data_IF_000749138973
#
_entry.id   IF_000749138973
#
_cell.length_a   1.000
_cell.length_b   1.000
_cell.length_c   1.000
_cell.angle_alpha   90.00
_cell.angle_beta   90.00
_cell.angle_gamma   90.00
#
_symmetry.space_group_name_H-M   'P 1'
#
loop_
_entity.id
_entity.type
_entity.pdbx_description
1 polymer ?
#
# COMPACT_ATOMS: atom_id res chain seq x y z
N UNK A 1 30.83 14.58 46.03
CA UNK A 1 30.46 15.99 46.48
C UNK A 1 30.82 16.90 44.53
N UNK A 2 29.94 16.75 44.01
CA UNK A 2 29.69 17.00 42.53
C UNK A 2 28.88 18.56 42.03
N UNK A 3 29.46 19.72 41.87
CA UNK A 3 29.19 20.63 42.07
C UNK A 3 28.06 20.45 41.02
N UNK A 4 27.03 21.20 41.30
CA UNK A 4 26.08 21.55 39.74
C UNK A 4 26.27 22.35 38.85
N UNK A 5 25.70 22.17 37.50
CA UNK A 5 25.70 23.17 36.80
C UNK A 5 25.32 24.72 36.45
N UNK A 6 25.81 25.48 36.16
CA UNK A 6 24.88 26.50 35.96
C UNK A 6 23.47 26.66 35.54
N UNK A 7 23.29 25.64 34.66
CA UNK A 7 21.32 25.20 34.57
C UNK A 7 20.62 25.44 35.32
N UNK A 8 21.21 24.36 36.44
CA UNK A 8 20.42 24.10 37.48
C UNK A 8 20.04 25.44 38.16
N UNK A 9 21.10 25.95 38.55
CA UNK A 9 20.81 27.70 39.32
C UNK A 9 19.82 28.43 38.45
N UNK A 10 19.49 28.49 36.98
CA UNK A 10 18.64 29.54 36.69
C UNK A 10 17.36 28.74 36.83
N UNK A 11 17.04 27.50 36.53
CA UNK A 11 15.61 26.53 36.73
C UNK A 11 14.83 27.10 38.25
N UNK A 12 15.62 27.07 39.19
CA UNK A 12 15.45 27.26 40.36
C UNK A 12 14.71 28.83 40.85
N UNK A 13 15.35 29.53 40.16
CA UNK A 13 15.57 31.26 40.27
C UNK A 13 13.81 31.37 39.62
N UNK A 14 13.69 30.73 38.48
CA UNK A 14 12.71 30.71 37.46
C UNK A 14 10.93 30.54 38.00
N UNK A 15 11.00 29.44 39.08
CA UNK A 15 10.30 28.82 40.25
C UNK A 15 10.05 29.94 41.59
N UNK A 16 10.96 30.72 41.94
CA UNK A 16 10.60 31.46 42.66
C UNK A 16 9.87 32.68 42.47
N UNK A 17 10.27 32.99 41.02
CA UNK A 17 9.64 34.50 40.48
C UNK A 17 7.69 34.15 40.24
N UNK A 18 7.55 33.04 39.97
CA UNK A 18 6.07 32.55 39.58
C UNK A 18 5.01 32.24 40.67
N UNK A 19 5.62 32.15 41.89
CA UNK A 19 5.15 31.47 43.35
C UNK A 19 4.27 32.89 43.87
N UNK A 20 3.01 33.14 43.13
CA UNK A 20 1.77 33.65 43.84
C UNK A 20 0.27 33.33 43.82
N UNK A 21 -0.36 32.67 44.64
CA UNK A 21 -1.78 32.52 44.64
C UNK A 21 -3.11 32.21 43.75
N UNK A 22 -3.02 30.51 43.77
CA UNK A 22 -4.44 30.41 43.09
C UNK A 22 -5.23 31.59 44.19
N UNK A 23 -6.45 31.95 43.63
CA UNK A 23 -7.74 31.99 43.85
C UNK A 23 -9.00 33.42 43.77
N UNK A 24 -9.40 32.98 42.64
CA UNK A 24 -10.82 33.74 41.77
C UNK A 24 -11.44 33.57 40.62
N UNK A 25 -12.88 33.33 40.26
CA UNK A 25 -13.73 33.37 39.56
C UNK A 25 -13.45 31.76 38.88
N UNK A 26 -14.30 31.27 39.29
CA UNK A 26 -15.57 30.33 38.83
C UNK A 26 -16.51 31.49 38.84
N UNK A 27 -16.22 30.80 37.42
CA UNK A 27 -18.17 30.75 36.41
C UNK A 27 -17.28 31.22 35.11
N UNK A 28 -18.58 30.23 34.28
CA UNK A 28 -18.45 30.54 32.98
C UNK A 28 -18.02 30.70 31.53
N UNK A 29 -17.81 29.70 31.16
CA UNK A 29 -18.01 29.34 29.60
C UNK A 29 -18.71 27.48 29.63
N UNK A 30 -20.08 27.94 28.99
CA UNK A 30 -20.83 26.24 29.40
C UNK A 30 -20.21 25.12 28.16
N UNK A 31 -20.09 23.99 28.27
CA UNK A 31 -20.32 22.99 27.41
C UNK A 31 -21.82 23.14 26.72
N UNK A 32 -21.91 23.57 25.35
CA UNK A 32 -23.36 23.10 24.78
C UNK A 32 -23.41 22.30 24.21
N UNK A 33 -23.72 21.33 23.78
CA UNK A 33 -23.92 20.27 23.02
C UNK A 33 -25.20 20.89 22.57
N UNK A 34 -25.08 21.28 21.28
CA UNK A 34 -25.98 21.59 20.27
C UNK A 34 -25.63 20.95 18.97
N UNK A 35 -25.96 19.57 18.78
CA UNK A 35 -26.40 18.80 17.58
C UNK A 35 -27.14 20.05 16.37
N UNK A 36 -26.31 20.50 15.67
CA UNK A 36 -27.76 21.19 14.33
C UNK A 36 -26.65 20.76 13.03
N UNK A 37 -27.05 20.24 12.06
CA UNK A 37 -26.82 20.16 10.90
C UNK A 37 -26.65 21.16 10.26
N UNK A 38 -25.29 21.39 9.59
CA UNK A 38 -25.14 22.51 8.26
C UNK A 38 -23.85 22.12 7.49
N UNK A 39 -23.52 21.03 6.90
CA UNK A 39 -22.54 20.96 6.35
C UNK A 39 -22.13 21.71 5.05
N UNK A 40 -21.47 22.98 5.38
CA UNK A 40 -21.09 23.34 3.98
C UNK A 40 -21.00 22.68 2.95
N UNK A 41 -21.15 22.28 1.86
CA UNK A 41 -20.87 21.20 1.07
C UNK A 41 -19.23 22.18 0.47
N UNK A 42 -18.33 21.39 1.36
CA UNK A 42 -17.08 21.40 0.48
C UNK A 42 -16.71 21.11 -0.69
N UNK A 43 -17.01 21.37 -1.62
CA UNK A 43 -17.14 20.58 -3.30
C UNK A 43 -15.95 19.42 -2.90
N UNK A 44 -16.36 18.48 -3.76
CA UNK A 44 -15.31 17.41 -3.52
C UNK A 44 -13.83 17.73 -4.07
N UNK A 45 -12.44 17.65 -3.41
CA UNK A 45 -11.41 17.92 -3.98
C UNK A 45 -10.67 16.93 -5.31
N UNK A 46 -11.51 17.10 -6.28
CA UNK A 46 -11.35 16.39 -7.54
C UNK A 46 -11.24 17.11 -8.37
N UNK A 47 -11.64 18.66 -8.34
CA UNK A 47 -11.34 19.97 -9.04
C UNK A 47 -9.73 20.57 -9.17
N UNK A 48 -8.74 20.37 -8.13
CA UNK A 48 -7.61 20.82 -8.06
C UNK A 48 -6.49 19.51 -8.33
N UNK A 49 -6.88 18.69 -8.75
CA UNK A 49 -5.75 17.76 -9.51
C UNK A 49 -5.69 17.53 -10.98
N UNK A 50 -5.23 18.37 -11.13
CA UNK A 50 -4.61 18.70 -12.58
C UNK A 50 -3.46 17.62 -12.98
N UNK A 51 -4.31 16.40 -13.14
CA UNK A 51 -2.65 15.12 -14.09
C UNK A 51 -3.75 14.38 -14.75
N UNK A 52 -4.10 14.19 -16.09
CA UNK A 52 -4.63 12.80 -16.16
C UNK A 52 -4.23 11.43 -15.62
N UNK A 53 -4.18 11.22 -14.57
CA UNK A 53 -3.15 9.49 -14.70
C UNK A 53 -4.23 8.99 -14.78
N UNK A 54 -4.25 8.30 -16.19
CA UNK A 54 -5.52 7.47 -16.05
C UNK A 54 -4.79 6.14 -15.75
N UNK A 55 -5.74 4.68 -15.18
CA UNK A 55 -5.58 3.14 -15.05
C UNK A 55 -5.72 2.75 -16.61
N UNK A 56 -4.68 1.84 -16.72
CA UNK A 56 -4.69 0.92 -17.07
C UNK A 56 -4.97 -0.61 -17.65
N UNK A 57 -5.52 -1.49 -18.05
CA UNK A 57 -5.79 -2.96 -17.69
C UNK A 57 -6.14 -3.49 -18.80
N UNK A 58 -5.31 -4.97 -18.68
CA UNK A 58 -4.75 -5.91 -19.75
C UNK A 58 -6.20 -6.90 -20.15
N UNK A 59 -7.57 -6.53 -20.72
CA UNK A 59 -8.43 -7.34 -21.43
C UNK A 59 -8.14 -8.86 -20.96
N UNK A 60 -7.65 -9.37 -21.71
CA UNK A 60 -7.04 -10.58 -22.72
C UNK A 60 -5.50 -10.33 -23.04
N UNK A 61 -4.87 -10.10 -22.14
CA UNK A 61 -3.29 -10.11 -23.04
C UNK A 61 -3.17 -9.22 -24.11
N UNK A 62 -3.63 -8.64 -25.16
CA UNK A 62 -3.71 -7.72 -26.39
C UNK A 62 -4.20 -6.46 -26.02
N UNK A 63 -5.62 -6.59 -25.85
CA UNK A 63 -6.29 -5.43 -25.71
C UNK A 63 -6.24 -4.55 -24.35
N UNK A 64 -5.61 -3.25 -24.60
CA UNK A 64 -5.13 -2.20 -23.35
C UNK A 64 -6.84 -1.11 -23.30
N UNK A 65 -7.08 -1.01 -22.43
CA UNK A 65 -8.32 -0.45 -21.98
C UNK A 65 -8.06 0.86 -21.36
N UNK A 66 -8.10 1.46 -21.23
CA UNK A 66 -7.96 3.35 -20.34
C UNK A 66 -8.77 3.30 -20.01
N UNK A 67 -8.89 3.75 -18.51
CA UNK A 67 -10.08 4.45 -18.12
C UNK A 67 -9.04 5.41 -17.03
N UNK A 68 -10.24 6.38 -16.33
CA UNK A 68 -9.70 7.59 -15.83
C UNK A 68 -9.86 7.48 -14.43
N UNK A 69 -10.71 6.13 -14.13
CA UNK A 69 -10.52 5.90 -12.54
C UNK A 69 -11.49 4.76 -12.13
N UNK A 70 -10.54 3.92 -11.00
CA UNK A 70 -11.22 2.96 -10.37
C UNK A 70 -12.32 2.35 -10.23
N UNK A 71 -12.96 3.39 -10.17
CA UNK A 71 -14.83 3.14 -9.97
C UNK A 71 -15.36 2.90 -10.46
N UNK A 72 -14.71 3.19 -12.14
CA UNK A 72 -15.67 2.86 -12.94
C UNK A 72 -15.16 1.13 -13.28
N UNK A 73 -13.75 0.87 -13.38
CA UNK A 73 -13.72 -0.72 -13.15
C UNK A 73 -14.03 -1.53 -12.59
N UNK A 74 -14.29 -0.93 -11.07
CA UNK A 74 -14.52 -1.77 -10.29
C UNK A 74 -16.52 -2.16 -10.64
N UNK A 75 -16.73 -1.13 -11.01
CA UNK A 75 -18.39 -1.47 -11.35
C UNK A 75 -18.67 -2.42 -12.49
N UNK A 76 -17.87 -2.15 -13.18
CA UNK A 76 -17.70 -3.29 -14.56
C UNK A 76 -17.40 -4.17 -13.98
N UNK A 77 -16.57 -4.83 -12.76
CA UNK A 77 -16.41 -6.10 -12.71
C UNK A 77 -17.49 -6.98 -11.93
N UNK A 78 -18.52 -5.87 -10.89
CA UNK A 78 -19.14 -6.33 -10.14
C UNK A 78 -20.05 -6.73 -11.04
N UNK A 79 -20.40 -5.66 -11.65
CA UNK A 79 -21.63 -6.26 -12.72
C UNK A 79 -21.74 -7.65 -13.31
N UNK A 80 -20.23 -8.41 -13.76
CA UNK A 80 -19.80 -9.25 -14.27
C UNK A 80 -20.10 -10.89 -12.83
N UNK A 81 -20.00 -10.16 -11.86
CA UNK A 81 -19.70 -10.98 -10.34
C UNK A 81 -21.07 -11.64 -10.22
N UNK A 82 -21.86 -9.93 -10.44
CA UNK A 82 -23.78 -10.84 -10.03
C UNK A 82 -24.24 -11.50 -10.88
N UNK A 83 -23.81 -11.42 -12.25
CA UNK A 83 -24.49 -12.13 -13.02
C UNK A 83 -24.50 -13.78 -13.53
N UNK A 84 -23.12 -13.67 -12.96
CA UNK A 84 -22.49 -15.18 -12.57
C UNK A 84 -23.32 -15.83 -11.30
N UNK A 85 -23.05 -15.47 -10.27
CA UNK A 85 -23.54 -15.66 -9.18
C UNK A 85 -25.73 -16.25 -9.27
N UNK A 86 -25.93 -15.25 -10.02
CA UNK A 86 -27.54 -15.94 -10.86
C UNK A 86 -27.39 -16.64 -11.51
N UNK A 87 -26.28 -17.47 -12.47
CA UNK A 87 -25.87 -18.63 -13.56
C UNK A 87 -25.73 -19.74 -12.78
N UNK A 88 -24.77 -19.97 -11.68
CA UNK A 88 -24.04 -20.44 -10.90
C UNK A 88 -25.06 -21.24 -9.68
N UNK A 89 -26.44 -20.96 -9.25
CA UNK A 89 -27.79 -21.02 -8.76
C UNK A 89 -28.39 -22.11 -9.65
N UNK A 90 -28.57 -21.71 -11.16
CA UNK A 90 -29.54 -22.64 -12.15
C UNK A 90 -28.69 -24.19 -12.65
N UNK A 91 -27.47 -23.79 -12.91
CA UNK A 91 -26.78 -25.06 -13.35
C UNK A 91 -25.71 -25.65 -12.75
N UNK A 92 -26.15 -27.06 -11.45
CA UNK A 92 -24.82 -27.42 -11.38
C UNK A 92 -25.27 -28.91 -11.14
N UNK A 93 -23.94 -29.50 -11.76
CA UNK A 93 -24.14 -31.10 -11.73
C UNK A 93 -23.77 -31.36 -10.23
N UNK A 94 -24.71 -32.04 -9.16
CA UNK A 94 -24.03 -32.33 -7.65
C UNK A 94 -22.75 -33.01 -7.94
N UNK A 95 -22.05 -33.83 -8.79
CA UNK A 95 -20.82 -34.47 -8.71
C UNK A 95 -19.64 -33.50 -9.16
N UNK A 96 -19.67 -32.23 -9.53
CA UNK A 96 -18.44 -30.94 -9.85
C UNK A 96 -18.21 -30.94 -8.26
N UNK A 97 -16.83 -31.10 -8.16
CA UNK A 97 -15.66 -31.02 -6.54
C UNK A 97 -16.54 -29.04 -6.87
N UNK A 98 -16.50 -28.81 -5.43
CA UNK A 98 -16.83 -27.28 -5.53
C UNK A 98 -15.19 -26.36 -5.51
N UNK A 99 -15.83 -25.35 -6.21
CA UNK A 99 -14.49 -24.53 -6.88
C UNK A 99 -13.76 -24.71 -5.08
N UNK A 100 -12.36 -24.80 -4.97
CA UNK A 100 -12.17 -23.82 -3.72
C UNK A 100 -12.30 -22.15 -3.63
N UNK A 101 -12.92 -21.77 -2.07
CA UNK A 101 -13.05 -20.21 -2.45
C UNK A 101 -12.22 -19.34 -2.52
N UNK A 102 -12.91 -18.38 -3.37
CA UNK A 102 -11.59 -17.41 -3.80
C UNK A 102 -11.26 -16.35 -3.02
N UNK A 103 -9.84 -15.77 -2.72
CA UNK A 103 -10.13 -14.82 -2.24
C UNK A 103 -9.15 -13.53 -3.45
N UNK A 104 -9.98 -12.67 -3.39
CA UNK A 104 -9.76 -11.25 -4.67
C UNK A 104 -8.72 -10.24 -4.20
N UNK A 105 -7.49 -10.11 -5.00
CA UNK A 105 -6.71 -9.18 -5.16
C UNK A 105 -6.50 -7.93 -5.30
N UNK A 106 -6.68 -7.03 -5.24
CA UNK A 106 -6.32 -5.56 -6.34
C UNK A 106 -4.39 -5.55 -6.02
N UNK A 107 -3.90 -5.38 -7.39
CA UNK A 107 -2.56 -4.91 -8.14
C UNK A 107 -2.68 -3.80 -8.26
N UNK A 108 -2.53 -2.53 -7.36
CA UNK A 108 -1.43 -1.40 -8.27
C UNK A 108 -0.53 -1.31 -8.77
N UNK A 109 -0.32 -0.82 -9.56
CA UNK A 109 1.48 -1.10 -10.27
C UNK A 109 1.52 0.44 -10.46
N UNK A 110 2.43 0.63 -9.57
CA UNK A 110 3.02 2.75 -9.67
C UNK A 110 3.98 2.39 -10.46
N UNK A 111 4.75 1.68 -10.54
CA UNK A 111 6.28 1.63 -11.47
C UNK A 111 7.85 1.11 -10.99
N UNK A 112 8.50 1.04 -10.90
CA UNK A 112 9.64 0.74 -10.43
C UNK A 112 10.04 -0.58 -11.27
N UNK A 113 11.20 -1.18 -10.74
CA UNK A 113 12.78 -1.97 -11.47
C UNK A 113 11.66 -2.97 -11.65
N UNK A 114 10.14 -3.83 -10.62
CA UNK A 114 9.65 -5.06 -10.87
C UNK A 114 9.07 -5.12 -12.46
N UNK A 115 8.54 -4.35 -12.50
CA UNK A 115 7.85 -4.40 -14.17
C UNK A 115 8.77 -3.61 -15.11
N UNK A 116 10.14 -3.53 -14.92
CA UNK A 116 10.77 -2.35 -16.05
C UNK A 116 10.72 -3.58 -17.56
N UNK A 117 11.72 -2.83 -18.27
CA UNK A 117 11.85 -4.10 -19.88
C UNK A 117 13.37 -4.13 -19.60
N UNK A 118 14.01 -4.71 -20.22
CA UNK A 118 15.56 -4.47 -20.56
C UNK A 118 15.75 -4.19 -21.96
N UNK A 119 16.07 -2.94 -22.33
CA UNK A 119 16.31 -2.49 -24.00
C UNK A 119 17.29 -3.37 -24.28
N UNK A 120 17.63 -3.25 -25.81
CA UNK A 120 18.51 -3.59 -26.70
C UNK A 120 20.27 -3.27 -25.79
N UNK A 121 20.22 -2.17 -25.28
CA UNK A 121 21.12 -1.78 -24.74
C UNK A 121 22.04 -2.36 -23.21
N UNK A 122 20.92 -3.42 -22.53
CA UNK A 122 20.68 -3.76 -21.18
C UNK A 122 20.72 -2.87 -20.12
N UNK A 123 20.14 -1.45 -20.94
CA UNK A 123 19.41 -0.88 -19.62
C UNK A 123 17.68 -0.90 -19.75
N UNK A 124 17.44 -1.00 -18.08
CA UNK A 124 15.99 -1.34 -17.50
C UNK A 124 15.58 0.30 -17.84
N UNK A 125 14.02 0.29 -18.00
CA UNK A 125 13.45 1.13 -18.06
C UNK A 125 11.73 1.08 -17.84
N UNK A 126 10.91 1.91 -17.24
CA UNK A 126 9.59 1.72 -17.40
C UNK A 126 9.13 1.30 -19.12
N UNK A 127 8.26 0.31 -19.48
CA UNK A 127 7.63 0.07 -20.59
C UNK A 127 5.98 0.05 -20.12
N UNK A 128 5.40 1.05 -20.28
CA UNK A 128 4.05 1.20 -20.47
C UNK A 128 2.98 -0.64 -21.11
N UNK A 129 2.37 -0.73 -20.20
CA UNK A 129 1.79 -2.20 -20.74
C UNK A 129 2.56 -3.58 -20.67
N UNK A 130 3.87 -3.61 -20.26
CA UNK A 130 4.50 -4.27 -20.66
C UNK A 130 4.52 -5.18 -19.40
N UNK A 131 4.28 -5.15 -18.10
CA UNK A 131 3.92 -6.04 -16.93
C UNK A 131 3.10 -6.56 -17.17
N UNK A 132 1.59 -6.06 -16.91
CA UNK A 132 0.79 -6.95 -17.22
C UNK A 132 0.47 -7.83 -18.57
N UNK A 133 1.50 -7.59 -19.43
CA UNK A 133 1.32 -8.70 -20.18
C UNK A 133 2.49 -9.72 -20.13
N UNK A 134 3.46 -9.41 -19.84
CA UNK A 134 4.17 -10.72 -19.61
C UNK A 134 3.76 -11.47 -18.41
N UNK A 135 3.15 -10.91 -17.42
CA UNK A 135 2.55 -11.98 -16.40
C UNK A 135 1.79 -12.74 -16.78
N UNK A 136 0.92 -12.73 -17.68
CA UNK A 136 -0.05 -13.68 -18.46
C UNK A 136 1.34 -15.12 -18.93
N UNK A 137 2.03 -14.67 -19.34
CA UNK A 137 2.87 -15.67 -19.99
C UNK A 137 3.80 -16.71 -18.50
N UNK A 138 4.02 -16.00 -17.81
CA UNK A 138 4.55 -16.89 -16.27
C UNK A 138 3.53 -17.46 -15.42
N UNK A 139 4.03 -19.12 -15.96
CA UNK A 139 2.76 -19.62 -15.06
C UNK A 139 2.74 -19.93 -13.37
N UNK A 140 3.58 -19.75 -12.74
CA UNK A 140 3.92 -19.46 -11.65
C UNK A 140 3.08 -18.14 -10.76
N UNK A 141 2.68 -17.23 -11.99
CA UNK A 141 1.94 -16.20 -11.81
C UNK A 141 0.23 -16.09 -12.67
N UNK A 142 0.42 -16.60 -13.21
CA UNK A 142 -1.09 -17.23 -13.91
C UNK A 142 -1.18 -18.30 -14.61
N UNK A 143 -2.36 -18.80 -13.37
CA UNK A 143 -3.27 -20.61 -14.40
C UNK A 143 -4.05 -19.89 -15.29
N UNK A 144 -3.83 -20.18 -16.54
CA UNK A 144 -4.29 -20.06 -17.42
C UNK A 144 -5.52 -20.52 -17.95
N UNK A 145 -6.09 -22.38 -17.28
CA UNK A 145 -6.59 -22.86 -17.47
C UNK A 145 -7.42 -22.51 -17.07
N UNK A 146 -7.42 -21.96 -15.51
CA UNK A 146 -8.48 -21.50 -14.32
C UNK A 146 -9.14 -20.43 -14.98
N UNK A 147 -8.01 -19.60 -15.31
CA UNK A 147 -8.50 -18.00 -16.10
C UNK A 147 -9.58 -18.79 -16.84
N UNK A 148 -9.73 -19.16 -18.21
CA UNK A 148 -9.96 -19.25 -19.04
C UNK A 148 -11.32 -20.14 -19.03
N UNK A 149 -11.14 -21.00 -17.76
CA UNK A 149 -12.75 -21.65 -17.86
C UNK A 149 -13.60 -21.34 -16.26
N UNK A 150 -13.23 -20.43 -15.90
CA UNK A 150 -13.71 -19.20 -15.05
C UNK A 150 -14.03 -17.81 -14.73
N UNK A 151 -13.35 -17.51 -15.75
CA UNK A 151 -13.53 -16.12 -16.29
C UNK A 151 -13.05 -15.47 -17.95
N UNK A 152 -13.16 -16.47 -18.71
CA UNK A 152 -13.08 -16.44 -20.42
C UNK A 152 -14.24 -15.82 -20.93
N UNK A 153 -15.12 -15.55 -20.26
CA UNK A 153 -16.31 -14.82 -20.49
C UNK A 153 -16.14 -13.07 -20.12
N UNK A 154 -15.53 -12.77 -19.31
CA UNK A 154 -15.01 -11.56 -18.40
C UNK A 154 -14.77 -10.87 -19.97
N UNK A 155 -15.40 -9.30 -19.26
CA UNK A 155 -14.61 -8.03 -20.31
C UNK A 155 -13.13 -8.11 -19.26
N UNK A 156 -12.87 -8.02 -18.27
CA UNK A 156 -11.39 -8.33 -17.82
C UNK A 156 -10.94 -9.16 -17.17
N UNK A 157 -10.17 -9.96 -18.11
CA UNK A 157 -9.79 -11.18 -17.19
C UNK A 157 -8.58 -10.90 -16.08
N UNK A 158 -9.30 -11.56 -15.15
CA UNK A 158 -8.18 -11.82 -13.84
C UNK A 158 -6.51 -12.40 -13.92
N UNK A 159 -5.95 -12.52 -13.17
CA UNK A 159 -4.39 -13.41 -13.20
C UNK A 159 -5.23 -14.51 -12.00
N UNK A 160 -4.68 -15.23 -12.08
CA UNK A 160 -4.90 -16.64 -10.65
C UNK A 160 -3.72 -16.83 -10.59
N UNK A 161 -2.92 -16.89 -9.26
CA UNK A 161 -1.98 -18.27 -9.38
C UNK A 161 -2.26 -19.51 -9.06
N UNK A 162 -1.52 -20.08 -9.31
CA UNK A 162 -1.91 -21.62 -8.84
C UNK A 162 -1.86 -22.23 -7.71
N UNK A 163 -2.59 -23.49 -7.47
CA UNK A 163 -2.88 -24.10 -5.91
C UNK A 163 -1.58 -23.68 -5.07
N UNK A 164 -1.42 -23.07 -4.17
CA UNK A 164 -0.71 -22.57 -2.97
C UNK A 164 -1.17 -23.38 -1.81
N UNK A 165 0.58 -24.84 -1.43
CA UNK A 165 -0.12 -25.23 -0.75
C UNK A 165 -0.22 -24.49 1.20
N UNK A 166 -1.16 -25.42 1.48
CA UNK A 166 -1.32 -24.63 2.94
C UNK A 166 -2.04 -23.48 3.11
N UNK A 167 -2.65 -22.66 1.59
CA UNK A 167 -3.63 -21.43 1.66
C UNK A 167 -4.85 -22.64 1.56
N UNK A 168 -6.36 -22.15 2.06
CA UNK A 168 -7.37 -22.17 2.11
C UNK A 168 -8.34 -21.56 0.54
N UNK A 169 -7.58 -20.94 0.32
CA UNK A 169 -8.20 -19.87 -0.63
C UNK A 169 -7.27 -20.18 -2.04
N UNK A 170 -8.04 -19.64 -3.25
CA UNK A 170 -7.47 -19.71 -4.72
C UNK A 170 -7.28 -17.70 -4.75
N UNK A 171 -6.06 -18.06 -4.93
CA UNK A 171 -5.78 -16.07 -5.43
C UNK A 171 -6.24 -15.46 -6.38
N UNK A 172 -7.26 -14.84 -6.46
CA UNK A 172 -7.36 -14.44 -7.67
C UNK A 172 -7.32 -12.92 -7.89
N UNK A 173 -6.82 -12.40 -9.06
CA UNK A 173 -6.31 -11.04 -8.98
C UNK A 173 -5.97 -9.93 -10.09
N UNK A 174 -6.40 -9.03 -10.10
CA UNK A 174 -6.50 -7.71 -11.28
C UNK A 174 -5.26 -6.70 -10.97
N UNK A 175 -4.59 -6.69 -11.87
CA UNK A 175 -3.36 -5.57 -12.13
C UNK A 175 -4.21 -4.70 -12.55
N UNK A 176 -3.65 -2.84 -12.09
CA UNK A 176 -4.28 -1.69 -12.57
C UNK A 176 -2.99 -0.95 -12.24
N UNK A 177 -2.50 -0.84 -13.61
CA UNK A 177 -1.33 0.04 -14.66
C UNK A 177 -1.50 1.33 -14.14
N UNK A 178 -0.37 2.06 -13.14
CA UNK A 178 -1.08 3.35 -13.82
C UNK A 178 0.01 4.41 -14.87
N UNK A 179 -0.72 5.17 -15.41
CA UNK A 179 -0.25 5.99 -16.37
C UNK A 179 -0.03 7.72 -16.01
N UNK A 180 1.26 7.87 -15.99
CA UNK A 180 2.30 7.51 -16.39
C UNK A 180 2.95 6.60 -14.98
N UNK A 181 3.72 5.65 -15.68
CA UNK A 181 4.85 4.70 -14.36
C UNK A 181 5.75 5.51 -13.74
N UNK A 182 6.15 5.28 -12.48
CA UNK A 182 7.20 6.65 -11.48
C UNK A 182 8.25 5.57 -11.61
N UNK A 183 9.29 5.91 -11.65
CA UNK A 183 10.32 5.61 -10.81
C UNK A 183 9.86 6.61 -9.22
N UNK A 184 10.27 5.45 -8.35
CA UNK A 184 9.78 6.01 -6.82
C UNK A 184 10.60 6.96 -6.42
N UNK A 185 11.46 7.49 -6.95
CA UNK A 185 12.39 8.91 -6.48
C UNK A 185 11.74 9.90 -6.59
N UNK A 186 10.89 10.05 -7.86
CA UNK A 186 10.06 10.93 -8.57
C UNK A 186 8.19 11.15 -7.91
N UNK A 187 8.02 10.29 -6.83
CA UNK A 187 6.93 10.17 -6.18
C UNK A 187 6.38 11.29 -4.80
N UNK A 188 5.77 11.85 -5.48
CA UNK A 188 5.18 12.47 -4.54
C UNK A 188 4.11 12.00 -2.97
N UNK A 189 3.31 13.59 -2.45
CA UNK A 189 2.74 13.13 -2.02
C UNK A 189 1.18 12.54 -2.21
N UNK A 190 1.41 13.38 -3.76
CA UNK A 190 0.00 13.43 -4.61
C UNK A 190 -0.18 11.70 -5.06
N UNK A 191 0.78 11.30 -5.33
CA UNK A 191 1.09 9.94 -5.55
C UNK A 191 0.40 8.76 -4.42
N UNK A 192 1.21 9.33 -3.05
CA UNK A 192 0.61 8.69 -2.11
C UNK A 192 -0.86 8.67 -1.65
N UNK A 193 -1.57 10.21 -1.67
CA UNK A 193 -3.12 10.09 -1.45
C UNK A 193 -4.23 9.40 -2.96
N UNK A 194 -2.99 9.56 -4.13
CA UNK A 194 -3.66 8.57 -5.21
C UNK A 194 -3.95 7.04 -5.30
N UNK A 195 -2.94 6.45 -4.46
CA UNK A 195 -2.79 5.01 -4.19
C UNK A 195 -4.08 5.00 -2.86
N UNK A 196 -4.14 5.45 -2.03
CA UNK A 196 -5.04 5.40 -0.35
C UNK A 196 -5.88 5.76 -1.36
N UNK A 197 -6.54 6.62 -2.10
CA UNK A 197 -8.15 7.28 -2.71
C UNK A 197 -8.04 5.93 -3.26
N UNK A 198 -7.72 5.26 -3.96
CA UNK A 198 -7.91 4.20 -4.99
C UNK A 198 -8.43 2.89 -4.29
N UNK A 199 -7.51 2.31 -3.21
CA UNK A 199 -7.48 1.35 -2.54
C UNK A 199 -9.04 2.06 -1.62
N UNK A 200 -9.52 3.23 -1.13
CA UNK A 200 -10.48 3.17 -0.48
C UNK A 200 -11.60 3.15 -1.55
N UNK A 201 -11.86 3.94 -2.67
CA UNK A 201 -12.88 3.41 -3.90
C UNK A 201 -12.96 1.57 -3.81
N UNK A 202 -12.03 1.14 -4.35
CA UNK A 202 -12.39 -0.50 -4.05
C UNK A 202 -12.28 -1.31 -2.54
N UNK A 203 -11.90 -0.22 -2.13
CA UNK A 203 -11.74 -1.40 -0.44
C UNK A 203 -13.31 -2.66 -0.13
N UNK A 204 -14.28 -2.00 -0.71
CA UNK A 204 -15.00 -3.50 -0.56
C UNK A 204 -15.40 -4.68 -1.20
N UNK A 205 -14.57 -4.79 -2.35
CA UNK A 205 -14.74 -5.45 -3.61
C UNK A 205 -13.45 -6.53 -3.72
N UNK A 206 -12.48 -6.37 -2.93
CA UNK A 206 -11.16 -6.89 -2.69
C UNK A 206 -10.90 -7.33 -1.56
N UNK A 207 -10.31 -8.45 -0.93
CA UNK A 207 -9.81 -9.05 0.13
C UNK A 207 -8.49 -8.31 0.75
N UNK A 208 -7.68 -8.11 -0.33
CA UNK A 208 -6.55 -7.62 0.14
C UNK A 208 -6.09 -6.14 -1.30
N UNK A 209 -4.78 -5.91 -0.79
CA UNK A 209 -4.43 -5.13 -1.91
C UNK A 209 -2.69 -5.04 -1.73
N UNK A 210 -1.94 -5.12 -3.36
CA UNK A 210 -0.42 -5.24 -3.08
C UNK A 210 -1.04 -4.14 -4.27
N UNK A 211 0.91 -3.17 -3.57
CA UNK A 211 1.16 -2.32 -4.49
C UNK A 211 2.64 -2.52 -4.85
N UNK A 212 2.52 -2.57 -6.38
CA UNK A 212 3.89 -2.67 -7.20
C UNK A 212 4.51 -1.35 -7.17
N UNK A 213 5.81 -1.23 -6.36
CA UNK A 213 6.10 -0.17 -6.12
C UNK A 213 8.21 -0.04 -6.15
N UNK A 214 9.05 1.09 -7.16
CA UNK A 214 10.18 1.16 -6.71
C UNK A 214 10.72 1.31 -5.16
N UNK A 215 11.90 0.75 -5.24
CA UNK A 215 12.72 0.40 -4.47
C UNK A 215 13.21 1.56 -3.53
N UNK A 216 13.34 2.76 -4.06
CA UNK A 216 14.32 3.95 -3.26
C UNK A 216 13.57 4.42 -2.20
N UNK A 217 11.54 4.43 -2.40
CA UNK A 217 11.43 5.70 -1.32
C UNK A 217 9.94 4.38 -0.94
N UNK A 218 9.90 2.92 -1.01
CA UNK A 218 9.07 2.20 -1.25
C UNK A 218 9.24 2.33 0.20
N UNK A 219 10.33 2.51 1.67
CA UNK A 219 9.80 2.69 2.74
C UNK A 219 8.88 3.93 3.40
N UNK A 220 9.10 5.25 2.54
CA UNK A 220 8.36 6.25 2.71
C UNK A 220 7.28 6.06 2.81
N UNK A 221 6.97 5.65 1.24
CA UNK A 221 5.23 5.20 0.47
C UNK A 221 4.67 4.02 1.55
N UNK A 222 5.07 3.21 2.35
CA UNK A 222 4.67 2.43 2.96
C UNK A 222 4.17 3.20 4.76
N UNK A 223 5.09 4.04 5.18
CA UNK A 223 5.43 4.78 6.54
C UNK A 223 3.66 5.70 6.38
N UNK A 224 4.24 6.75 4.67
CA UNK A 224 2.54 7.67 4.60
C UNK A 224 1.19 6.85 4.69
N UNK A 225 1.06 5.85 3.65
CA UNK A 225 0.07 5.48 3.83
C UNK A 225 -0.26 4.49 4.84
N UNK A 226 0.49 4.11 5.50
CA UNK A 226 0.41 3.15 7.12
C UNK A 226 -0.32 4.75 7.80
N UNK A 227 0.04 6.29 7.80
CA UNK A 227 -0.57 7.20 8.16
C UNK A 227 -2.21 7.34 7.82
N UNK A 228 -2.04 7.40 6.87
CA UNK A 228 -3.29 7.86 6.07
C UNK A 228 -4.55 6.83 5.82
N UNK A 229 -4.15 5.21 6.04
CA UNK A 229 -5.06 4.55 6.44
C UNK A 229 -6.17 4.14 7.76
N UNK A 230 -6.37 4.84 8.56
CA UNK A 230 -7.31 5.19 9.85
C UNK A 230 -8.14 4.10 9.40
N UNK A 231 -8.54 3.02 10.56
CA UNK A 231 -9.24 1.99 10.80
C UNK A 231 -9.35 0.72 9.90
N UNK A 232 -7.57 0.47 9.09
CA UNK A 232 -7.56 -0.37 8.01
C UNK A 232 -7.88 -1.41 9.05
N UNK A 233 -8.54 -2.68 7.99
CA UNK A 233 -9.09 -4.04 8.41
C UNK A 233 -8.93 -5.04 7.35
N UNK A 234 -7.74 -4.86 6.57
CA UNK A 234 -7.57 -5.47 5.22
C UNK A 234 -6.14 -5.51 5.37
N UNK A 235 -5.07 -6.19 4.58
CA UNK A 235 -3.91 -6.33 4.12
C UNK A 235 -3.49 -5.20 3.46
N UNK A 236 -3.20 -4.77 3.17
CA UNK A 236 -1.93 -3.49 2.43
C UNK A 236 -0.65 -3.91 2.14
N UNK A 237 -0.28 -4.56 1.01
CA UNK A 237 0.97 -5.16 0.92
C UNK A 237 1.87 -4.44 -0.11
N UNK A 238 2.86 -3.50 0.13
CA UNK A 238 3.98 -3.39 -0.75
C UNK A 238 5.13 -3.94 -0.93
N UNK A 239 5.43 -3.99 -2.36
CA UNK A 239 6.60 -5.11 -2.97
C UNK A 239 7.52 -4.62 -4.27
N UNK A 240 8.26 -4.67 -4.45
CA UNK A 240 9.02 -4.08 -5.54
C UNK A 240 9.89 -5.39 -5.88
N UNK A 241 11.07 -4.80 -6.46
CA UNK A 241 12.16 -6.08 -6.66
C UNK A 241 13.44 -5.08 -6.98
N UNK A 242 14.66 -5.55 -7.43
CA UNK A 242 15.74 -5.31 -8.08
C UNK A 242 16.28 -5.99 -9.13
N UNK A 243 15.56 -7.40 -9.61
CA UNK A 243 15.85 -7.71 -10.95
C UNK A 243 14.05 -7.75 -11.08
N UNK A 244 13.89 -7.46 -12.62
CA UNK A 244 11.97 -7.81 -13.46
C UNK A 244 11.68 -8.75 -13.33
N UNK A 245 10.37 -8.48 -13.68
CA UNK A 245 9.41 -9.99 -13.03
C UNK A 245 9.52 -10.76 -13.98
N UNK A 246 9.86 -10.91 -15.57
CA UNK A 246 10.15 -11.28 -16.81
C UNK A 246 11.26 -12.22 -16.91
N UNK A 247 12.49 -11.58 -16.04
CA UNK A 247 14.19 -12.09 -16.10
C UNK A 247 13.79 -13.64 -14.97
N UNK A 248 14.74 -14.12 -15.99
CA UNK A 248 15.02 -15.65 -16.04
C UNK A 248 15.33 -16.27 -14.10
N UNK A 249 16.37 -14.87 -13.26
CA UNK A 249 16.43 -14.78 -12.07
C UNK A 249 16.17 -13.82 -11.23
N UNK A 250 14.40 -13.94 -11.30
CA UNK A 250 14.24 -12.25 -10.45
C UNK A 250 13.65 -12.61 -9.17
N UNK A 251 14.13 -12.00 -8.08
CA UNK A 251 13.33 -11.55 -7.02
C UNK A 251 12.26 -11.14 -6.95
N UNK A 252 11.85 -9.91 -7.66
CA UNK A 252 10.20 -9.82 -8.59
C UNK A 252 8.99 -10.63 -8.34
N UNK A 253 9.61 -11.86 -9.11
CA UNK A 253 8.80 -12.88 -8.90
C UNK A 253 8.23 -13.31 -7.95
N UNK A 254 9.20 -13.61 -7.18
CA UNK A 254 8.61 -14.53 -5.65
C UNK A 254 8.59 -13.27 -4.46
N UNK A 255 9.06 -12.28 -4.72
CA UNK A 255 7.88 -11.16 -4.23
C UNK A 255 6.29 -10.93 -4.44
N UNK A 256 6.14 -10.63 -5.83
CA UNK A 256 4.80 -10.58 -5.83
C UNK A 256 4.31 -12.08 -5.79
N UNK A 257 4.13 -12.78 -5.77
CA UNK A 257 4.14 -14.48 -5.03
C UNK A 257 3.53 -14.27 -4.09
N UNK A 258 4.46 -14.31 -3.46
CA UNK A 258 4.47 -13.77 -1.38
C UNK A 258 3.70 -12.73 -1.43
N UNK A 259 3.84 -11.73 -1.88
CA UNK A 259 2.63 -10.34 -1.03
C UNK A 259 1.71 -10.34 -1.81
N UNK A 260 0.70 -11.39 -3.02
CA UNK A 260 -0.14 -11.58 -3.17
C UNK A 260 -0.92 -13.06 -2.36
N UNK A 261 0.10 -13.92 -1.81
CA UNK A 261 -0.38 -14.50 -0.32
C UNK A 261 -0.72 -14.41 0.54
N UNK A 262 0.05 -13.59 1.04
CA UNK A 262 0.25 -12.74 2.11
C UNK A 262 -1.44 -12.10 2.31
N UNK A 263 -1.69 -10.82 1.14
CA UNK A 263 -2.73 -10.33 0.63
C UNK A 263 -4.17 -10.91 0.81
N UNK A 264 -4.21 -12.13 0.61
CA UNK A 264 -5.39 -12.89 -0.26
C UNK A 264 -5.39 -13.93 1.08
N UNK A 265 -4.48 -14.45 1.75
CA UNK A 265 -4.83 -15.70 3.28
C UNK A 265 -4.58 -15.20 4.37
N UNK A 266 -3.95 -14.12 4.92
CA UNK A 266 -3.69 -13.69 5.94
C UNK A 266 -4.43 -12.58 6.69
N UNK A 267 -5.28 -12.56 7.61
CA UNK A 267 -5.72 -11.23 8.31
C UNK A 267 -4.50 -10.55 9.42
N UNK A 268 -4.11 -9.41 8.35
CA UNK A 268 -3.17 -8.63 8.68
C UNK A 268 -3.51 -7.20 8.58
N UNK A 269 -3.96 -6.59 9.13
CA UNK A 269 -5.61 -4.87 8.71
C UNK A 269 -3.93 -4.09 9.15
N UNK A 270 -2.67 -4.37 8.47
CA UNK A 270 -1.59 -3.28 8.36
C UNK A 270 -1.03 -2.85 6.63
N UNK A 271 -0.45 -1.74 6.83
CA UNK A 271 0.32 -1.47 5.78
C UNK A 271 1.87 -2.31 5.96
N UNK A 272 2.11 -3.07 5.28
CA UNK A 272 3.07 -3.42 5.35
C UNK A 272 4.03 -3.70 4.01
N UNK A 273 5.41 -4.41 4.30
CA UNK A 273 6.38 -4.60 3.15
C UNK A 273 7.03 -5.84 2.95
N UNK A 274 7.16 -6.75 1.66
CA UNK A 274 6.89 -8.14 1.50
C UNK A 274 8.45 -7.92 0.67
N UNK A 275 9.54 -8.26 1.62
CA UNK A 275 10.97 -8.86 0.54
C UNK A 275 11.60 -9.52 1.05
N UNK A 276 11.95 -10.75 0.15
CA UNK A 276 13.11 -11.69 0.72
C UNK A 276 12.13 -12.44 1.30
N UNK A 277 11.60 -12.99 1.27
CA UNK A 277 10.66 -13.74 2.25
C UNK A 277 10.29 -13.42 3.53
N UNK A 278 10.29 -11.98 3.89
CA UNK A 278 10.07 -11.66 5.23
C UNK A 278 8.78 -10.12 5.05
N UNK A 279 8.04 -10.70 5.73
CA UNK A 279 7.15 -9.59 5.83
C UNK A 279 7.26 -8.25 7.29
N UNK A 280 7.63 -6.99 6.86
CA UNK A 280 7.84 -6.09 7.05
C UNK A 280 6.47 -5.01 7.99
N UNK A 281 6.67 -4.58 8.94
CA UNK A 281 5.46 -3.40 9.14
C UNK A 281 6.10 -2.14 8.54
N UNK A 282 5.51 -1.86 7.16
CA UNK A 282 5.41 -0.58 6.49
C UNK A 282 6.46 0.48 7.74
N UNK A 283 5.28 1.32 8.08
CA UNK A 283 5.98 2.07 9.04
C UNK A 283 7.68 2.09 10.05
N UNK A 284 7.89 1.02 9.66
CA UNK A 284 9.12 0.25 10.37
C UNK A 284 10.56 0.03 9.79
N UNK A 285 9.85 -0.45 8.42
CA UNK A 285 11.28 -0.64 7.51
C UNK A 285 11.89 0.02 7.04
N UNK A 286 12.92 -0.19 6.63
CA UNK A 286 13.92 0.76 5.82
C UNK A 286 14.63 -0.23 4.73
N UNK A 287 15.03 0.63 3.43
CA UNK A 287 16.02 0.04 2.59
C UNK A 287 17.49 0.18 3.34
N UNK A 288 18.04 -1.10 3.13
CA UNK A 288 19.18 -1.21 4.10
C UNK A 288 20.53 -1.36 3.04
N UNK A 289 20.16 -2.02 1.82
CA UNK A 289 20.79 -2.76 0.83
C UNK A 289 20.60 -2.23 -0.92
N UNK A 290 21.65 -1.83 -1.34
CA UNK A 290 20.90 -1.05 -2.86
C UNK A 290 21.40 -1.90 -4.22
N UNK A 291 21.92 -3.38 -3.50
CA UNK A 291 22.38 -4.46 -4.85
C UNK A 291 21.89 -5.84 -4.11
N UNK A 292 22.00 -5.64 -2.44
CA UNK A 292 21.37 -7.45 -2.34
C UNK A 292 19.76 -7.50 -2.69
N UNK A 293 19.41 -8.89 -2.62
CA UNK A 293 17.76 -8.97 -2.75
C UNK A 293 17.18 -8.97 -1.12
N UNK A 294 18.08 -9.07 0.04
CA UNK A 294 17.52 -8.56 1.21
C UNK A 294 17.68 -6.92 1.31
N UNK A 295 16.83 -6.07 0.33
CA UNK A 295 17.18 -5.13 0.23
C UNK A 295 16.83 -4.63 1.13
N UNK A 296 15.90 -4.81 2.27
CA UNK A 296 15.07 -4.12 3.75
C UNK A 296 15.09 -4.99 4.38
N UNK A 297 14.69 -4.24 5.86
CA UNK A 297 14.99 -4.86 6.78
C UNK A 297 14.11 -3.73 8.04
N UNK A 298 13.79 -4.27 8.98
CA UNK A 298 13.25 -3.48 10.22
C UNK A 298 14.24 -3.97 11.77
N UNK A 299 15.24 -2.43 11.53
CA UNK A 299 15.98 -2.47 12.41
C UNK A 299 15.74 -2.46 14.06
N UNK A 300 14.82 -2.67 14.18
CA UNK A 300 13.77 -1.99 15.74
C UNK A 300 12.35 -2.66 16.06
N UNK A 301 12.13 -3.53 15.08
CA UNK A 301 10.71 -4.69 15.37
C UNK A 301 11.67 -5.97 14.64
N UNK A 302 11.00 -6.82 15.09
CA UNK A 302 10.65 -8.11 14.06
C UNK A 302 10.04 -8.15 13.33
N UNK A 303 10.45 -9.36 11.82
CA UNK A 303 9.09 -9.29 10.74
C UNK A 303 7.79 -9.83 11.59
N UNK A 304 6.65 -9.55 10.61
CA UNK A 304 5.47 -9.74 11.20
C UNK A 304 5.37 -11.23 10.77
N UNK A 305 6.09 -11.46 9.80
CA UNK A 305 5.99 -12.96 9.16
C UNK A 305 7.20 -13.42 8.56
N UNK A 306 7.61 -14.82 8.62
CA UNK A 306 8.84 -15.11 7.56
C UNK A 306 7.78 -16.39 6.57
N UNK A 307 8.24 -16.39 5.75
CA UNK A 307 7.73 -16.91 4.23
C UNK A 307 8.73 -18.43 4.30
N UNK A 308 8.66 -19.40 5.00
CA UNK A 308 10.25 -20.54 4.86
C UNK A 308 9.48 -21.93 4.24
N UNK A 309 9.96 -22.89 4.51
CA UNK A 309 9.36 -24.12 4.43
C UNK A 309 7.59 -23.69 5.13
N UNK A 310 7.54 -23.29 6.15
CA UNK A 310 6.16 -23.15 5.99
C UNK A 310 6.05 -21.34 6.74
N UNK A 311 4.65 -20.90 6.32
CA UNK A 311 4.40 -19.70 6.58
C UNK A 311 4.19 -19.14 8.44
N UNK A 312 5.40 -18.00 8.95
CA UNK A 312 5.19 -18.52 10.01
C UNK A 312 4.71 -17.09 10.63
N UNK A 313 3.42 -16.58 10.56
CA UNK A 313 3.08 -15.31 10.90
C UNK A 313 3.13 -14.97 13.17
N UNK A 314 3.42 -13.81 13.21
CA UNK A 314 3.42 -13.37 14.86
C UNK A 314 2.15 -12.46 15.04
N UNK A 315 0.61 -13.32 15.17
CA UNK A 315 0.00 -12.33 15.30
C UNK A 315 -0.22 -11.60 16.72
N UNK A 316 -0.08 -11.50 17.43
CA UNK A 316 1.03 -11.44 18.36
C UNK A 316 1.20 -10.15 19.03
N UNK A 317 2.20 -9.68 17.32
CA UNK A 317 3.10 -8.89 17.11
C UNK A 317 2.17 -7.47 15.88
N UNK A 318 0.55 -7.85 15.02
CA UNK A 318 -0.13 -7.35 14.47
C UNK A 318 -0.95 -6.84 15.13
N UNK A 319 -1.17 -5.11 15.48
CA UNK A 319 -1.40 -4.41 16.02
C UNK A 319 -4.08 -4.44 15.07
N UNK A 320 -4.29 -4.86 16.12
CA UNK A 320 -5.60 -4.95 15.89
C UNK A 320 -6.12 -3.64 16.78
N UNK A 321 -7.12 -2.51 15.78
CA UNK A 321 -7.88 -2.29 16.52
C UNK A 321 -8.89 -2.76 17.40
N UNK A 322 -9.16 -1.73 18.97
CA UNK A 322 -10.64 -2.66 19.46
C UNK A 322 -11.37 -2.26 19.28
N UNK A 323 -11.69 -1.19 18.24
CA UNK A 323 -13.04 -0.46 17.59
C UNK A 323 -13.37 -0.54 16.46
N UNK A 324 -14.54 -0.89 16.31
CA UNK A 324 -14.96 -0.96 15.05
C UNK A 324 -15.16 0.25 14.36
N UNK A 325 -14.58 0.49 13.37
CA UNK A 325 -15.02 2.14 12.61
C UNK A 325 -14.86 1.69 11.35
N UNK A 326 -15.19 2.77 9.99
CA UNK A 326 -15.27 2.65 9.39
C UNK A 326 -14.37 3.01 8.74
N UNK A 327 -13.35 2.19 7.62
CA UNK A 327 -12.14 2.65 6.96
C UNK A 327 -12.25 3.84 6.22
N UNK A 328 -11.21 4.71 6.85
CA UNK A 328 -10.71 6.41 6.35
C UNK A 328 -9.51 6.49 5.53
N UNK A 329 -9.65 7.48 4.88
CA UNK A 329 -8.57 8.25 3.83
C UNK A 329 -8.47 9.71 4.32
N UNK A 330 -7.09 9.68 4.70
CA UNK A 330 -6.66 10.72 5.31
C UNK A 330 -5.49 11.61 4.27
N UNK A 331 -6.51 12.23 3.66
CA UNK A 331 -5.60 12.90 2.34
C UNK A 331 -5.48 14.31 2.56
N UNK A 332 -5.60 14.79 3.48
CA UNK A 332 -4.82 16.18 3.83
C UNK A 332 -3.47 16.23 4.64
N UNK A 333 -2.46 16.01 3.90
CA UNK A 333 -1.01 15.75 4.09
C UNK A 333 -0.42 17.44 4.61
N UNK A 334 0.26 17.55 5.50
CA UNK A 334 1.14 18.76 5.70
C UNK A 334 2.70 18.73 4.37
N UNK A 335 2.21 19.70 3.34
CA UNK A 335 3.38 19.90 2.78
C UNK A 335 4.50 19.85 2.76
N UNK A 336 4.59 21.13 3.71
CA UNK A 336 6.06 21.88 4.23
C UNK A 336 6.57 20.85 5.47
N UNK A 337 6.83 19.86 5.32
CA UNK A 337 7.70 18.99 6.03
C UNK A 337 8.84 18.76 5.54
N UNK A 338 10.19 18.69 6.46
CA UNK A 338 11.78 18.36 5.83
C UNK A 338 12.37 17.43 6.79
N UNK A 339 13.35 17.02 6.28
CA UNK A 339 14.27 15.85 6.80
C UNK A 339 15.62 16.69 7.10
N UNK A 340 16.14 17.35 8.06
CA UNK A 340 17.69 17.59 7.90
C UNK A 340 18.42 16.44 8.56
N UNK A 341 19.36 16.43 8.01
CA UNK A 341 20.60 15.20 8.46
C UNK A 341 21.65 16.15 9.22
N UNK A 342 21.87 15.83 10.43
CA UNK A 342 23.17 17.06 11.05
C UNK A 342 24.28 15.70 10.86
N UNK A 343 25.63 16.76 10.49
CA UNK A 343 26.29 15.81 10.28
C UNK A 343 27.71 17.06 11.05
N UNK A 344 28.48 16.31 11.39
CA UNK A 344 29.79 17.46 11.81
C UNK A 344 30.27 18.22 10.87
N UNK A 345 30.53 19.50 11.78
CA UNK A 345 30.64 20.68 10.69
C UNK A 345 29.43 21.54 10.34
N UNK A 346 28.60 20.90 10.35
CA UNK A 346 27.12 21.65 9.94
C UNK A 346 27.44 22.69 10.91
N UNK A 347 26.47 24.12 10.03
CA UNK A 347 26.98 25.75 10.65
C UNK A 347 25.74 26.06 10.73
N UNK A 348 25.29 27.05 11.93
CA UNK A 348 24.16 27.43 12.21
C UNK A 348 23.78 28.29 11.29
N UNK A 349 24.11 28.77 10.41
CA UNK A 349 23.68 29.48 8.73
C UNK A 349 22.74 28.53 8.36
N UNK A 350 23.61 27.25 7.85
CA UNK A 350 22.93 26.38 6.63
C UNK A 350 21.68 25.90 7.46
N UNK A 351 21.73 25.93 8.91
CA UNK A 351 20.25 24.97 9.82
C UNK A 351 19.61 26.32 9.50
N UNK A 352 19.66 27.69 10.04
CA UNK A 352 18.95 28.58 9.74
C UNK A 352 18.09 28.48 8.65
N UNK A 353 19.20 28.91 7.35
CA UNK A 353 18.49 28.61 6.02
C UNK A 353 17.92 27.97 5.68
N UNK A 354 17.75 26.41 6.07
CA UNK A 354 17.29 25.78 5.83
C UNK A 354 15.49 25.46 6.74
N UNK A 355 15.22 26.49 7.55
CA UNK A 355 13.99 27.06 8.02
C UNK A 355 13.45 28.08 8.28
N UNK A 356 14.05 29.55 7.68
CA UNK A 356 13.70 30.34 8.07
C UNK A 356 12.94 30.87 6.41
N UNK A 357 11.83 30.00 6.35
CA UNK A 357 11.47 30.30 4.65
C UNK A 357 10.07 30.27 5.20
#
# INVERSE_FOLDING_TARGET
MLVPSKQTLEIEQLKKENGASATSLSSSIGCQTEDEEASPEREPIDDHYIGPKNLVFAKDGSTIVKKNSITHFVKDINREAKTRGRLNSISRNPNDEKPMPEARVLVLYTGGTVGMKCKNNGVYEPEAHYLPLAIRDIPPLNDKEYVEQYYGDHQVQPYCLPPVRHTQKRVVYWVVEYEPLLDSSDMTFDDWIRIAKDIRKSYHEYDGFVVLHGTDTLAYTASALSFMMENLGKPVVLTGAQIPVAEVRSDGRENLIGALIVAANFDIPEVTVYFNNKLLRGNRCTKLDNSGLAAFDSPNMNPLASMDISINIKYESIFRSGNISHFRVQDNLCRNVSILRIFPSISIECVSFTFLY
#
